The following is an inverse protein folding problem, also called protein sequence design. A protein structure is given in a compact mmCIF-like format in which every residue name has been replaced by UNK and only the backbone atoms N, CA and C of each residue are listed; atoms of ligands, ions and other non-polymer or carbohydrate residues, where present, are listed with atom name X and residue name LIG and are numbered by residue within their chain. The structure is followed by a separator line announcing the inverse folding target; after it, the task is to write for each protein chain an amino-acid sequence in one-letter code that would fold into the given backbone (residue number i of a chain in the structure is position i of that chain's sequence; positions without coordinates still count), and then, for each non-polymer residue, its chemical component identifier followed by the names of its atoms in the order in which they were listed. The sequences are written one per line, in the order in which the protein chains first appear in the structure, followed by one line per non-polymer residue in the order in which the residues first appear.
data_IF_215759708423
#
_entry.id   IF_215759708423
#
_cell.length_a   1.000
_cell.length_b   1.000
_cell.length_c   1.000
_cell.angle_alpha   90.00
_cell.angle_beta   90.00
_cell.angle_gamma   90.00
#
_symmetry.space_group_name_H-M   'P 1'
#
loop_
_entity.id
_entity.type
_entity.pdbx_description
1 polymer ?
#
# COMPACT_ATOMS: atom_id res chain seq x y z
N UNK A 1 -24.06 23.85 21.25
CA UNK A 1 -23.42 23.52 19.93
C UNK A 1 -23.13 22.28 19.40
N UNK A 2 -23.83 21.79 18.71
CA UNK A 2 -23.83 20.68 17.45
C UNK A 2 -23.43 20.56 15.94
N UNK A 3 -22.57 20.39 15.34
CA UNK A 3 -22.52 20.03 13.97
C UNK A 3 -22.52 18.76 13.80
N UNK A 4 -23.25 18.46 13.58
CA UNK A 4 -23.30 16.86 12.58
C UNK A 4 -22.86 17.14 11.24
N UNK A 5 -21.78 16.33 10.89
CA UNK A 5 -21.20 16.62 9.58
C UNK A 5 -21.66 14.92 9.00
N UNK A 6 -22.14 15.80 8.10
CA UNK A 6 -23.19 14.52 6.78
C UNK A 6 -21.60 14.73 5.76
N UNK A 7 -21.51 13.45 5.01
CA UNK A 7 -20.82 13.33 3.92
C UNK A 7 -21.55 13.49 2.95
N UNK A 8 -20.66 14.12 1.96
CA UNK A 8 -20.72 13.46 0.32
C UNK A 8 -19.97 13.70 -0.58
N UNK A 9 -20.34 12.19 -0.96
CA UNK A 9 -19.29 11.54 -1.78
C UNK A 9 -19.85 12.31 -3.07
N UNK A 10 -18.49 12.80 -4.24
CA UNK A 10 -18.79 13.59 -5.19
C UNK A 10 -17.67 13.24 -6.09
N UNK A 11 -18.03 11.90 -7.16
CA UNK A 11 -16.38 11.79 -8.27
C UNK A 11 -16.70 12.80 -9.02
N UNK A 12 -15.46 13.65 -9.07
CA UNK A 12 -15.54 14.46 -10.07
C UNK A 12 -15.01 14.44 -11.45
N UNK A 13 -15.21 14.95 -12.26
CA UNK A 13 -14.86 15.31 -13.62
C UNK A 13 -13.75 16.18 -14.28
N UNK A 14 -13.26 15.75 -15.15
CA UNK A 14 -12.73 16.42 -16.27
C UNK A 14 -11.45 17.20 -16.87
N UNK A 15 -10.66 17.18 -17.31
CA UNK A 15 -9.77 18.13 -18.33
C UNK A 15 -8.47 18.53 -17.44
N UNK A 16 -7.37 18.18 -18.78
CA UNK A 16 -5.59 18.59 -18.67
C UNK A 16 -4.83 18.14 -19.54
N UNK A 17 -4.57 18.80 -20.18
CA UNK A 17 -3.36 18.62 -20.70
C UNK A 17 -1.79 18.25 -20.74
N UNK A 18 -1.42 17.86 -21.84
CA UNK A 18 -0.02 16.71 -22.05
C UNK A 18 1.23 17.63 -21.62
N UNK A 19 2.85 17.46 -21.88
CA UNK A 19 2.96 16.31 -23.13
C UNK A 19 4.61 15.73 -22.04
N UNK A 20 5.66 14.89 -22.56
CA UNK A 20 6.29 15.04 -24.20
C UNK A 20 6.52 13.43 -24.60
N UNK A 21 7.59 13.07 -25.32
CA UNK A 21 8.12 11.77 -25.83
C UNK A 21 9.57 12.09 -25.78
N UNK A 22 10.20 10.89 -25.97
CA UNK A 22 10.76 10.83 -27.70
C UNK A 22 11.02 9.37 -27.92
N UNK A 23 11.09 9.45 -29.77
CA UNK A 23 12.01 8.39 -30.31
C UNK A 23 11.87 7.36 -31.04
N UNK A 24 11.53 7.08 -31.70
CA UNK A 24 11.95 6.11 -33.10
C UNK A 24 12.41 4.89 -33.15
N UNK A 25 12.09 4.48 -34.26
CA UNK A 25 12.33 2.92 -34.58
C UNK A 25 12.10 2.08 -35.75
N UNK A 26 12.52 2.89 -36.98
CA UNK A 26 12.39 2.48 -38.60
C UNK A 26 12.74 1.00 -38.55
N UNK A 27 12.00 0.37 -39.52
CA UNK A 27 11.87 -1.05 -40.27
C UNK A 27 11.23 -0.47 -41.27
N UNK A 28 11.64 -0.82 -42.59
CA UNK A 28 10.98 -0.58 -43.97
C UNK A 28 10.93 -2.04 -44.52
N UNK A 29 10.49 -2.16 -45.75
CA UNK A 29 10.24 -3.33 -46.49
C UNK A 29 9.17 -4.44 -46.43
N UNK A 30 8.21 -4.90 -47.35
CA UNK A 30 8.79 -4.13 -49.03
C UNK A 30 8.06 -4.12 -49.78
N UNK A 31 8.01 -3.52 -51.39
CA UNK A 31 6.91 -3.25 -52.18
C UNK A 31 6.79 -4.65 -53.00
N UNK A 32 5.12 -4.53 -52.84
CA UNK A 32 4.41 -5.60 -53.83
C UNK A 32 3.66 -4.64 -54.89
N UNK A 33 4.28 -4.08 -55.64
CA UNK A 33 3.80 -3.14 -57.25
C UNK A 33 3.42 -4.51 -58.00
N UNK A 34 1.66 -4.47 -58.18
CA UNK A 34 1.01 -5.25 -59.42
C UNK A 34 0.47 -4.16 -60.40
N UNK A 35 1.25 -3.45 -61.48
CA UNK A 35 0.85 -2.82 -62.48
C UNK A 35 0.35 -4.11 -63.40
N UNK A 36 -0.86 -3.28 -63.56
CA UNK A 36 -1.79 -4.07 -65.05
C UNK A 36 -2.78 -3.00 -65.55
N UNK A 37 -2.66 -2.08 -66.34
CA UNK A 37 -3.87 -1.78 -67.17
C UNK A 37 -4.60 -0.18 -66.99
N UNK A 38 -4.35 0.56 -67.81
CA UNK A 38 -5.17 2.11 -67.47
C UNK A 38 -6.08 1.28 -68.86
N UNK A 39 -7.70 2.21 -68.32
CA UNK A 39 -8.29 2.66 -68.89
C UNK A 39 -8.82 4.09 -68.73
N UNK A 40 -9.51 4.85 -69.07
CA UNK A 40 -10.23 5.79 -69.03
C UNK A 40 -9.71 6.70 -67.50
N UNK A 41 -10.06 8.20 -67.68
CA UNK A 41 -10.50 9.00 -66.69
C UNK A 41 -10.61 10.48 -67.55
N UNK A 42 -10.82 11.77 -66.90
CA UNK A 42 -11.72 11.20 -65.82
C UNK A 42 -13.14 12.50 -66.55
N UNK A 43 -14.59 13.14 -65.40
CA UNK A 43 -13.70 14.28 -64.56
C UNK A 43 -14.10 13.79 -63.02
N UNK A 44 -13.77 15.06 -62.61
CA UNK A 44 -14.24 15.30 -60.93
C UNK A 44 -15.35 16.34 -61.02
N UNK A 45 -16.53 15.67 -59.65
CA UNK A 45 -17.62 16.38 -59.08
C UNK A 45 -17.38 16.91 -57.83
N UNK A 46 -16.90 17.58 -57.36
CA UNK A 46 -17.23 18.08 -56.09
C UNK A 46 -17.88 16.87 -55.10
N UNK A 47 -16.68 17.11 -53.82
CA UNK A 47 -16.64 17.18 -52.18
C UNK A 47 -17.92 17.29 -51.87
N UNK A 48 -18.99 16.53 -51.45
CA UNK A 48 -19.95 17.18 -50.00
C UNK A 48 -19.85 16.04 -49.02
N UNK A 49 -19.74 16.89 -47.57
CA UNK A 49 -19.92 16.20 -46.12
C UNK A 49 -18.98 15.90 -45.29
N UNK A 50 -18.53 16.49 -44.46
CA UNK A 50 -17.90 16.32 -43.35
C UNK A 50 -18.97 15.30 -42.80
N UNK A 51 -19.26 14.29 -42.05
CA UNK A 51 -20.57 13.84 -41.50
C UNK A 51 -20.64 12.56 -41.98
N UNK A 52 -21.09 11.60 -41.11
CA UNK A 52 -21.72 10.19 -40.80
C UNK A 52 -20.34 9.27 -41.00
N UNK A 53 -19.64 8.93 -40.51
CA UNK A 53 -19.16 7.08 -40.32
C UNK A 53 -20.60 6.47 -40.33
N UNK A 54 -20.49 5.72 -41.69
CA UNK A 54 -21.57 4.43 -41.94
C UNK A 54 -22.12 3.99 -40.95
N UNK A 55 -22.77 3.73 -39.86
CA UNK A 55 -22.83 3.02 -38.92
C UNK A 55 -23.04 1.72 -39.53
N UNK A 56 -22.72 0.89 -39.35
CA UNK A 56 -22.67 -0.26 -40.24
C UNK A 56 -23.91 -1.31 -39.22
N UNK A 57 -24.90 -0.90 -39.84
CA UNK A 57 -25.92 -2.11 -38.90
C UNK A 57 -25.54 -3.67 -38.79
N UNK A 58 -25.21 -4.26 -37.96
CA UNK A 58 -25.46 -5.42 -37.72
C UNK A 58 -26.40 -6.04 -37.09
N UNK A 59 -26.83 -7.35 -37.99
CA UNK A 59 -28.10 -7.79 -37.43
C UNK A 59 -27.53 -8.86 -36.25
N UNK A 60 -27.54 -8.18 -35.15
CA UNK A 60 -27.31 -9.77 -34.00
C UNK A 60 -28.52 -10.59 -33.76
N UNK A 61 -28.69 -11.51 -33.36
CA UNK A 61 -29.88 -12.41 -32.93
C UNK A 61 -29.87 -12.85 -31.24
N UNK A 62 -30.41 -11.99 -30.67
CA UNK A 62 -30.15 -12.10 -28.87
C UNK A 62 -30.92 -13.09 -28.47
N UNK A 63 -31.45 -14.15 -28.11
CA UNK A 63 -32.42 -14.39 -27.51
C UNK A 63 -33.84 -15.22 -28.35
N UNK A 64 -33.29 -15.34 -29.47
CA UNK A 64 -34.31 -15.72 -30.68
C UNK A 64 -35.10 -14.17 -31.26
N UNK A 65 -34.88 -13.13 -30.46
CA UNK A 65 -34.94 -11.75 -31.02
C UNK A 65 -33.47 -10.93 -32.25
N UNK A 66 -33.84 -10.97 -33.41
CA UNK A 66 -33.32 -10.30 -34.45
C UNK A 66 -33.35 -8.76 -33.82
N UNK A 67 -32.31 -8.27 -33.72
CA UNK A 67 -32.09 -6.95 -33.65
C UNK A 67 -30.97 -6.61 -34.28
N UNK A 68 -31.28 -5.01 -35.01
CA UNK A 68 -30.40 -4.33 -36.24
C UNK A 68 -29.53 -3.43 -34.63
N UNK A 69 -28.22 -3.34 -34.77
CA UNK A 69 -27.78 -2.74 -33.77
C UNK A 69 -26.48 -1.94 -34.38
N UNK A 70 -25.80 -0.98 -34.31
CA UNK A 70 -24.71 -0.32 -35.33
C UNK A 70 -23.68 -1.19 -34.25
N UNK A 71 -22.33 -1.12 -35.25
CA UNK A 71 -21.26 -1.59 -34.89
C UNK A 71 -20.68 -1.53 -33.69
N UNK A 72 -20.42 -0.16 -33.41
CA UNK A 72 -19.88 0.42 -32.14
C UNK A 72 -20.47 -0.42 -30.71
N UNK A 73 -22.08 -0.63 -30.97
CA UNK A 73 -22.72 -1.56 -29.79
C UNK A 73 -22.58 -3.12 -29.76
N UNK A 74 -22.65 -3.56 -31.16
CA UNK A 74 -22.40 -4.92 -31.62
C UNK A 74 -21.44 -5.53 -31.31
N UNK A 75 -19.90 -4.48 -31.12
CA UNK A 75 -18.46 -4.44 -30.46
C UNK A 75 -18.63 -4.64 -29.35
N UNK A 76 -19.43 -3.91 -28.78
CA UNK A 76 -19.30 -3.91 -27.12
C UNK A 76 -20.24 -5.01 -26.12
N UNK A 77 -21.00 -5.15 -27.08
CA UNK A 77 -21.98 -6.71 -26.66
C UNK A 77 -20.71 -8.08 -26.95
N UNK A 78 -20.57 -7.86 -27.69
CA UNK A 78 -19.24 -9.04 -27.84
C UNK A 78 -18.11 -9.06 -26.75
N UNK A 79 -17.78 -7.88 -26.65
CA UNK A 79 -16.81 -7.87 -25.73
C UNK A 79 -17.45 -8.36 -24.39
N UNK A 80 -18.72 -7.59 -23.97
CA UNK A 80 -19.36 -8.26 -23.06
C UNK A 80 -19.30 -10.00 -22.75
N UNK A 81 -19.78 -10.77 -23.91
CA UNK A 81 -20.16 -11.80 -23.88
C UNK A 81 -19.30 -12.60 -23.78
N UNK A 82 -17.96 -11.91 -24.68
CA UNK A 82 -16.58 -12.88 -23.92
C UNK A 82 -16.15 -12.51 -22.72
N UNK A 83 -16.16 -11.78 -22.11
CA UNK A 83 -16.35 -11.16 -20.42
C UNK A 83 -16.84 -12.37 -19.68
N UNK A 84 -18.34 -12.25 -19.82
CA UNK A 84 -19.16 -13.00 -19.46
C UNK A 84 -18.83 -14.53 -19.67
N UNK A 85 -18.45 -15.29 -20.71
CA UNK A 85 -18.01 -16.54 -20.67
C UNK A 85 -17.01 -16.63 -19.72
N UNK A 86 -15.88 -15.68 -20.27
CA UNK A 86 -14.63 -16.09 -19.01
C UNK A 86 -15.07 -16.02 -17.70
N UNK A 87 -16.18 -15.30 -17.13
CA UNK A 87 -16.14 -14.78 -15.49
C UNK A 87 -17.24 -16.19 -15.64
N UNK A 88 -18.04 -16.74 -15.90
CA UNK A 88 -18.82 -17.99 -16.58
C UNK A 88 -17.87 -18.81 -15.97
N UNK A 89 -16.59 -19.40 -16.70
CA UNK A 89 -15.60 -20.13 -16.44
C UNK A 89 -14.66 -20.81 -15.10
N UNK A 90 -14.41 -19.16 -15.06
CA UNK A 90 -13.79 -19.13 -14.03
C UNK A 90 -14.64 -19.16 -12.58
N UNK A 91 -15.67 -19.11 -12.45
CA UNK A 91 -17.27 -19.22 -11.57
C UNK A 91 -16.97 -20.46 -11.86
N UNK A 92 -17.26 -21.41 -12.74
CA UNK A 92 -17.52 -22.64 -12.49
C UNK A 92 -16.24 -23.90 -12.59
N UNK A 93 -15.61 -23.10 -12.59
CA UNK A 93 -14.24 -23.39 -11.85
C UNK A 93 -13.94 -24.03 -10.86
N UNK A 94 -13.75 -22.73 -10.20
CA UNK A 94 -13.89 -22.21 -9.10
C UNK A 94 -15.25 -23.29 -7.96
N UNK A 95 -16.56 -23.25 -8.70
CA UNK A 95 -17.23 -23.90 -8.49
C UNK A 95 -17.17 -25.45 -8.03
N UNK A 96 -16.03 -25.96 -8.78
CA UNK A 96 -15.57 -27.49 -8.82
C UNK A 96 -14.04 -27.51 -7.99
N UNK A 97 -13.91 -26.55 -7.35
CA UNK A 97 -13.09 -26.85 -5.68
C UNK A 97 -13.01 -27.45 -4.93
N UNK A 98 -12.93 -29.00 -4.49
CA UNK A 98 -13.25 -29.87 -3.74
C UNK A 98 -13.58 -28.84 -2.08
N UNK A 99 -12.78 -28.13 -1.90
CA UNK A 99 -13.00 -27.03 -1.11
C UNK A 99 -14.78 -26.78 -0.90
N UNK A 100 -15.24 -26.83 -1.85
CA UNK A 100 -16.82 -26.62 -2.43
C UNK A 100 -17.33 -27.88 -1.17
N UNK A 101 -17.19 -28.78 -2.55
CA UNK A 101 -18.21 -30.12 -1.41
C UNK A 101 -17.97 -30.44 -0.01
N UNK A 102 -16.67 -30.02 0.67
CA UNK A 102 -16.22 -30.24 1.80
C UNK A 102 -17.42 -29.21 2.23
N UNK A 103 -17.46 -27.82 2.44
CA UNK A 103 -17.79 -26.84 2.81
C UNK A 103 -19.70 -27.23 3.14
N UNK A 104 -19.77 -27.75 2.01
CA UNK A 104 -21.81 -28.22 1.35
C UNK A 104 -21.92 -28.85 2.68
N UNK A 105 -20.97 -30.81 2.88
CA UNK A 105 -20.90 -31.55 3.55
C UNK A 105 -20.57 -31.11 5.16
N UNK A 106 -19.95 -30.01 5.44
CA UNK A 106 -20.00 -29.84 6.99
C UNK A 106 -21.41 -29.07 7.32
N UNK A 107 -22.11 -28.18 6.40
CA UNK A 107 -22.72 -26.97 6.21
C UNK A 107 -24.32 -28.39 6.36
N UNK A 108 -24.31 -28.95 5.69
CA UNK A 108 -25.27 -29.76 5.58
C UNK A 108 -25.73 -30.62 7.31
N UNK A 109 -24.01 -31.43 7.58
CA UNK A 109 -23.94 -32.18 8.93
C UNK A 109 -24.45 -31.05 9.99
N UNK A 110 -24.17 -30.04 9.92
CA UNK A 110 -24.83 -28.28 11.07
C UNK A 110 -26.34 -28.39 10.72
N UNK A 111 -26.75 -28.69 9.30
CA UNK A 111 -28.34 -28.17 9.51
C UNK A 111 -28.34 -26.98 8.86
N UNK A 112 -27.58 -26.53 8.59
CA UNK A 112 -27.22 -24.94 7.52
C UNK A 112 -27.05 -24.72 6.45
N UNK A 113 -27.27 -23.92 5.57
CA UNK A 113 -26.72 -23.21 3.98
C UNK A 113 -25.83 -23.09 4.28
N UNK A 114 -24.67 -23.63 3.31
CA UNK A 114 -23.41 -23.02 2.76
C UNK A 114 -23.21 -21.63 3.14
N UNK A 115 -24.16 -20.96 2.90
CA UNK A 115 -23.75 -19.24 3.25
C UNK A 115 -24.06 -19.19 4.35
N UNK A 116 -25.30 -19.76 5.51
CA UNK A 116 -24.98 -19.64 7.36
C UNK A 116 -23.85 -20.16 7.93
N UNK A 117 -23.26 -21.28 7.03
CA UNK A 117 -21.93 -22.23 7.54
C UNK A 117 -21.08 -21.18 8.15
N UNK A 118 -21.04 -20.64 7.02
CA UNK A 118 -19.42 -19.64 6.79
C UNK A 118 -19.79 -18.45 7.34
N UNK A 119 -21.00 -18.07 7.86
CA UNK A 119 -21.12 -16.67 8.28
C UNK A 119 -21.25 -17.21 9.81
N UNK A 120 -21.68 -18.39 10.29
CA UNK A 120 -21.53 -18.79 11.80
C UNK A 120 -20.23 -19.07 12.17
N UNK A 121 -18.94 -19.58 10.82
CA UNK A 121 -17.78 -19.83 11.24
C UNK A 121 -17.45 -18.50 11.43
N UNK A 122 -17.21 -17.43 10.69
CA UNK A 122 -16.71 -16.55 11.03
C UNK A 122 -16.98 -15.39 11.88
N UNK A 123 -18.15 -15.61 12.50
CA UNK A 123 -18.86 -15.16 13.81
C UNK A 123 -18.03 -16.01 14.90
N UNK A 124 -17.61 -17.30 15.00
CA UNK A 124 -16.62 -17.64 15.96
C UNK A 124 -15.53 -17.43 15.75
N UNK A 125 -15.29 -17.23 14.47
CA UNK A 125 -13.81 -16.58 14.48
C UNK A 125 -13.67 -15.03 15.20
N UNK A 126 -14.42 -14.49 14.98
CA UNK A 126 -14.66 -13.00 15.53
C UNK A 126 -14.85 -12.96 16.71
N UNK A 127 -16.07 -14.25 17.13
CA UNK A 127 -15.63 -14.25 18.66
C UNK A 127 -14.57 -14.83 19.45
N UNK A 128 -13.69 -14.95 18.78
CA UNK A 128 -12.55 -15.70 19.61
C UNK A 128 -11.49 -15.04 19.32
N UNK A 129 -11.45 -14.28 18.58
CA UNK A 129 -10.40 -12.82 18.22
C UNK A 129 -10.96 -12.11 19.63
N UNK A 130 -9.89 -11.91 20.44
CA UNK A 130 -10.21 -10.84 21.08
C UNK A 130 -10.62 -9.38 21.05
N UNK A 131 -11.29 -9.00 21.25
CA UNK A 131 -11.86 -7.12 21.17
C UNK A 131 -10.66 -6.75 21.17
N UNK A 132 -10.85 -5.04 20.38
CA UNK A 132 -9.59 -4.47 20.32
C UNK A 132 -9.46 -3.85 21.95
N UNK A 133 -10.57 -3.29 22.86
CA UNK A 133 -10.48 -3.17 24.26
C UNK A 133 -9.22 -4.33 25.07
N UNK A 134 -10.35 -5.63 25.11
CA UNK A 134 -9.67 -6.52 25.12
C UNK A 134 -8.13 -6.97 25.19
N UNK A 135 -7.84 -6.84 24.30
CA UNK A 135 -6.22 -6.65 23.18
C UNK A 135 -5.52 -6.00 23.93
N UNK A 136 -6.29 -4.53 24.21
CA UNK A 136 -5.06 -3.53 24.94
C UNK A 136 -5.28 -3.77 26.29
N UNK A 137 -6.38 -3.95 27.30
CA UNK A 137 -6.41 -4.54 28.25
C UNK A 137 -5.45 -5.81 29.02
N UNK A 138 -5.46 -7.10 27.95
CA UNK A 138 -3.98 -8.01 28.51
C UNK A 138 -2.64 -7.36 27.78
N UNK A 139 -2.62 -6.27 27.17
CA UNK A 139 -1.27 -5.46 27.45
C UNK A 139 -0.94 -4.89 27.87
N UNK A 140 -1.87 -4.05 28.76
CA UNK A 140 -1.39 -3.60 30.17
C UNK A 140 -1.35 -3.97 31.00
N UNK A 141 -2.28 -5.49 30.97
CA UNK A 141 -1.98 -6.03 32.32
C UNK A 141 -0.63 -6.66 32.19
N UNK A 142 -0.38 -7.19 31.13
CA UNK A 142 1.22 -7.64 31.24
C UNK A 142 2.30 -7.09 31.54
N UNK A 143 2.04 -5.53 30.72
CA UNK A 143 3.30 -4.48 31.61
C UNK A 143 3.27 -4.32 33.04
N UNK A 144 2.14 -4.54 33.37
CA UNK A 144 1.65 -4.10 35.62
C UNK A 144 2.34 -5.24 35.69
N UNK A 145 2.27 -6.58 35.21
CA UNK A 145 2.81 -7.31 36.16
C UNK A 145 4.61 -7.57 35.56
N UNK A 146 4.63 -7.31 34.62
CA UNK A 146 6.23 -7.03 34.56
C UNK A 146 6.88 -5.80 34.87
N UNK A 147 6.26 -4.76 34.98
CA UNK A 147 6.85 -2.97 35.48
C UNK A 147 6.01 -2.73 36.80
N UNK A 148 5.65 -3.75 38.03
CA UNK A 148 5.07 -2.98 39.04
C UNK A 148 4.91 -1.68 39.44
N UNK A 149 6.29 -1.39 39.01
CA UNK A 149 6.95 -0.01 39.92
C UNK A 149 6.41 1.31 38.88
N UNK A 150 6.16 0.94 37.87
CA UNK A 150 6.08 2.11 36.53
C UNK A 150 4.38 2.94 36.50
N UNK A 151 4.19 3.66 36.67
CA UNK A 151 2.62 4.14 36.64
C UNK A 151 2.60 4.33 34.94
N UNK A 152 1.30 4.80 35.11
CA UNK A 152 0.55 5.34 33.51
C UNK A 152 1.37 6.32 33.09
N UNK A 153 1.44 7.32 33.84
CA UNK A 153 2.25 8.68 33.61
C UNK A 153 3.73 8.82 33.20
N UNK A 154 4.30 7.80 34.02
CA UNK A 154 5.98 7.31 33.61
C UNK A 154 6.43 6.90 32.55
N UNK A 155 5.59 6.66 31.74
CA UNK A 155 5.82 5.77 30.77
C UNK A 155 6.16 6.60 29.27
N UNK A 156 7.00 6.92 28.61
CA UNK A 156 6.96 7.95 27.59
C UNK A 156 6.86 7.39 26.66
N UNK A 157 6.42 8.71 25.80
CA UNK A 157 5.60 8.99 24.54
C UNK A 157 6.39 7.97 23.63
N UNK A 158 7.57 7.67 23.57
CA UNK A 158 8.14 6.78 22.65
C UNK A 158 7.97 5.35 22.73
N UNK A 159 7.13 4.71 23.84
CA UNK A 159 6.95 4.06 24.10
C UNK A 159 5.74 3.29 23.38
N UNK A 160 5.03 4.56 23.78
CA UNK A 160 2.84 4.45 23.94
C UNK A 160 2.69 4.74 21.87
N UNK A 161 3.94 5.26 21.47
CA UNK A 161 4.40 5.46 19.46
C UNK A 161 4.77 3.92 19.00
N UNK A 162 5.49 3.23 19.54
CA UNK A 162 5.84 1.97 19.12
C UNK A 162 4.65 0.77 19.76
N UNK A 163 4.05 0.94 20.67
CA UNK A 163 2.85 0.27 20.82
C UNK A 163 1.45 0.55 19.92
N UNK A 164 1.47 1.84 19.78
CA UNK A 164 0.64 1.62 18.00
C UNK A 164 0.81 1.51 17.26
N UNK A 165 2.08 1.16 17.02
CA UNK A 165 2.87 0.73 15.69
C UNK A 165 2.80 -1.32 15.76
N UNK A 166 2.53 -1.37 17.12
CA UNK A 166 2.06 -3.02 17.00
C UNK A 166 2.89 -3.70 17.81
N UNK A 167 4.14 -2.51 18.02
CA UNK A 167 4.93 -3.26 18.96
C UNK A 167 4.80 -3.66 20.60
N UNK A 168 4.33 -4.77 21.19
CA UNK A 168 4.19 -5.31 22.66
C UNK A 168 4.80 -3.92 23.37
N UNK A 169 3.74 -3.52 24.56
CA UNK A 169 3.95 -2.42 25.25
C UNK A 169 5.25 -2.59 26.31
N UNK A 170 5.67 -4.12 26.67
CA UNK A 170 6.89 -4.23 27.46
C UNK A 170 7.93 -4.50 26.97
N UNK A 171 7.73 -4.69 25.56
CA UNK A 171 9.08 -4.89 24.57
C UNK A 171 9.71 -3.24 24.26
N UNK A 172 8.23 -2.83 24.07
CA UNK A 172 8.79 -1.22 23.38
C UNK A 172 9.51 -0.11 24.59
N UNK A 173 8.56 -0.43 25.98
CA UNK A 173 9.52 -0.18 27.37
C UNK A 173 11.07 -0.94 27.77
N UNK A 174 11.28 -1.93 27.20
CA UNK A 174 12.49 -2.20 27.84
C UNK A 174 13.59 -2.06 26.72
N UNK A 175 13.20 -1.30 25.45
CA UNK A 175 13.91 -1.08 24.55
C UNK A 175 14.35 -0.01 24.94
N UNK A 176 13.47 1.07 25.56
CA UNK A 176 13.36 2.45 26.15
C UNK A 176 14.56 2.34 26.99
N UNK A 177 14.23 1.66 27.83
CA UNK A 177 14.82 1.46 29.38
C UNK A 177 16.37 0.96 29.05
N UNK A 178 16.27 -0.23 27.97
CA UNK A 178 17.87 -0.56 27.88
C UNK A 178 18.63 0.59 26.92
N UNK A 179 17.85 1.31 26.13
CA UNK A 179 18.54 2.47 25.73
C UNK A 179 19.15 3.77 26.52
N UNK A 180 17.90 4.08 28.10
CA UNK A 180 18.36 5.07 28.85
C UNK A 180 19.70 4.53 29.76
N UNK A 181 19.38 2.94 30.20
CA UNK A 181 20.79 2.49 31.12
C UNK A 181 22.09 2.17 29.86
N UNK A 182 22.01 2.16 28.48
CA UNK A 182 23.82 2.56 27.83
C UNK A 182 23.76 3.73 27.54
N UNK A 183 22.97 4.83 27.85
CA UNK A 183 23.35 6.26 27.27
C UNK A 183 23.82 6.38 28.64
N UNK A 184 23.07 6.04 29.63
CA UNK A 184 24.52 5.87 31.21
C UNK A 184 25.62 5.80 31.06
N UNK A 185 25.51 4.56 30.71
CA UNK A 185 26.92 3.57 30.52
C UNK A 185 28.07 4.43 30.10
N UNK A 186 27.47 4.83 28.51
CA UNK A 186 28.42 5.42 28.27
C UNK A 186 28.60 6.89 28.59
N UNK A 187 28.04 7.66 29.06
CA UNK A 187 28.74 8.73 29.52
C UNK A 187 29.21 8.74 31.07
N UNK A 188 29.10 7.84 32.13
CA UNK A 188 30.21 7.05 32.63
C UNK A 188 31.29 6.96 32.49
N UNK A 189 31.03 5.87 30.93
CA UNK A 189 32.97 5.78 30.10
C UNK A 189 33.30 6.83 30.03
N UNK A 190 32.84 8.04 29.68
CA UNK A 190 33.40 9.13 28.95
C UNK A 190 34.00 9.73 30.08
N UNK A 191 33.44 10.29 30.67
CA UNK A 191 33.77 10.79 32.19
C UNK A 191 34.88 10.23 32.78
N UNK A 192 35.13 8.63 33.06
CA UNK A 192 36.21 8.11 33.04
C UNK A 192 37.40 8.68 32.54
N UNK A 193 37.42 8.20 31.23
CA UNK A 193 38.26 8.56 30.12
C UNK A 193 38.53 10.04 29.88
N UNK A 194 37.34 10.81 29.93
CA UNK A 194 37.91 12.55 30.24
C UNK A 194 38.92 12.76 31.49
N UNK A 195 38.10 12.15 33.01
CA UNK A 195 39.21 12.18 33.81
C UNK A 195 40.50 11.80 34.13
N UNK A 196 40.69 10.45 33.13
CA UNK A 196 42.17 9.75 33.06
C UNK A 196 42.99 10.81 32.27
N UNK A 197 42.23 11.35 31.39
CA UNK A 197 43.33 12.05 30.83
C UNK A 197 43.46 13.06 31.51
N UNK A 198 42.55 14.21 32.25
CA UNK A 198 42.55 15.24 32.57
C UNK A 198 43.74 15.12 34.17
N UNK A 199 44.21 13.83 34.48
CA UNK A 199 45.16 13.77 35.57
C UNK A 199 46.03 13.19 34.73
N UNK A 200 46.32 12.39 33.84
CA UNK A 200 47.77 12.22 33.22
C UNK A 200 48.50 13.75 32.29
N UNK A 201 47.42 14.35 31.88
CA UNK A 201 48.17 16.30 31.47
C UNK A 201 49.24 16.58 32.70
N UNK A 202 48.03 16.43 33.64
CA UNK A 202 48.91 17.56 35.18
C UNK A 202 50.28 16.98 35.59
N UNK A 203 50.33 14.93 35.33
CA UNK A 203 51.70 14.71 35.17
C UNK A 203 52.70 14.68 34.50
N UNK A 204 52.41 15.04 32.91
CA UNK A 204 53.11 15.79 31.56
C UNK A 204 53.82 16.62 31.67
N UNK A 205 53.48 17.57 32.21
CA UNK A 205 53.73 18.91 32.19
C UNK A 205 54.96 19.78 33.20
N UNK A 206 55.03 18.79 34.30
CA UNK A 206 56.22 18.56 36.07
C UNK A 206 57.53 18.33 34.88
N UNK A 207 58.09 18.19 34.01
CA UNK A 207 59.11 17.86 33.27
C UNK A 207 60.02 18.71 32.35
N UNK A 208 59.18 19.59 32.02
CA UNK A 208 60.38 20.82 31.35
C UNK A 208 60.29 22.03 32.22
N UNK A 209 61.53 22.21 32.68
CA UNK A 209 61.66 23.51 33.35
C UNK A 209 62.75 24.77 32.14
N UNK A 210 61.60 24.98 31.06
CA UNK A 210 61.16 26.10 30.22
C UNK A 210 60.99 27.24 30.91
N UNK A 211 61.41 28.10 31.49
CA UNK A 211 61.52 29.92 31.60
C UNK A 211 60.17 30.40 31.68
N UNK A 212 59.01 30.04 32.47
CA UNK A 212 57.88 30.98 32.12
C UNK A 212 57.77 32.38 31.40
N UNK A 213 57.88 32.35 30.03
CA UNK A 213 57.66 33.96 29.54
C UNK A 213 56.54 34.86 30.50
N UNK A 214 55.64 34.28 31.21
CA UNK A 214 54.55 35.49 31.90
C UNK A 214 55.82 36.11 33.64
N UNK A 215 56.76 34.88 34.26
CA UNK A 215 57.43 35.38 34.78
C UNK A 215 58.75 36.36 34.34
N UNK A 216 59.40 36.35 32.84
CA UNK A 216 59.93 37.71 32.43
C UNK A 216 59.89 38.34 32.58
N UNK A 217 58.43 39.30 31.87
CA UNK A 217 57.85 40.74 31.61
C UNK A 217 58.02 40.86 33.43
N UNK A 218 58.01 40.74 34.39
CA UNK A 218 57.87 40.84 35.32
C UNK A 218 58.92 41.78 36.56
N UNK A 219 60.27 41.31 35.81
CA UNK A 219 61.40 41.59 36.34
C UNK A 219 62.24 43.02 35.28
N UNK A 220 61.32 43.04 33.93
CA UNK A 220 62.00 44.56 33.33
C UNK A 220 61.39 45.98 33.85
#
# INVERSE_FOLDING_TARGET
MERLLRLPLQWFAEGGEEPPAPEEGEQALGEAVWEAAEDGGPPAEEAPGEGEEDELVVRLTHLGQAREVPLSEAVSLAQKGLDYDHIRQERDELRRDPAWEVLDAFAARSGLSRGEYVRALKEQMAGAAPSPEEGRRAEYRRFFEAYPEVGVADIPDEVWRRAAAGEPLVEAYRRHENAQLKAKLAALEQNERNRQAAVGSLAGEAGQDEADPFLQGFFE
#
